data_IF_382675328631
#
_entry.id   IF_382675328631
#
_cell.length_a   1.000
_cell.length_b   1.000
_cell.length_c   1.000
_cell.angle_alpha   90.00
_cell.angle_beta   90.00
_cell.angle_gamma   90.00
#
_symmetry.space_group_name_H-M   'P 1'
#
loop_
_entity.id
_entity.type
_entity.pdbx_description
1 polymer ?
#
# COMPACT_ATOMS: atom_id res chain seq x y z
N UNK A 1 -1.56 15.58 28.48
CA UNK A 1 -0.93 15.07 27.17
C UNK A 1 -0.93 16.33 27.08
N UNK A 2 0.33 16.93 26.28
CA UNK A 2 0.78 18.10 25.97
C UNK A 2 0.46 17.96 24.50
N UNK A 3 -0.38 19.42 23.77
CA UNK A 3 -0.40 19.99 22.72
C UNK A 3 0.38 19.52 21.83
N UNK A 4 1.71 19.31 22.22
CA UNK A 4 2.91 19.06 21.04
C UNK A 4 3.11 17.75 20.63
N UNK A 5 2.66 16.52 20.76
CA UNK A 5 2.49 15.40 20.94
C UNK A 5 1.64 15.03 19.32
N UNK A 6 0.73 16.20 19.31
CA UNK A 6 0.14 15.73 18.29
C UNK A 6 0.52 16.55 17.24
N UNK A 7 0.48 18.14 17.30
CA UNK A 7 1.47 19.29 16.60
C UNK A 7 2.53 18.25 15.63
N UNK A 8 2.89 17.48 16.46
CA UNK A 8 4.67 16.56 15.83
C UNK A 8 3.85 15.59 15.26
N UNK A 9 2.95 14.85 15.07
CA UNK A 9 2.60 13.68 14.35
C UNK A 9 1.68 14.88 13.30
N UNK A 10 0.88 16.03 12.82
CA UNK A 10 0.80 16.71 12.13
C UNK A 10 1.75 17.07 11.24
N UNK A 11 2.82 17.80 12.25
CA UNK A 11 4.27 18.25 11.09
C UNK A 11 5.27 16.79 10.62
N UNK A 12 5.14 16.08 10.72
CA UNK A 12 5.66 14.75 10.20
C UNK A 12 4.49 14.09 9.29
N UNK A 13 3.26 14.39 9.20
CA UNK A 13 2.70 13.97 7.80
C UNK A 13 3.00 14.97 6.94
N UNK A 14 2.75 16.01 7.19
CA UNK A 14 3.09 17.01 6.36
C UNK A 14 4.44 17.06 5.45
N UNK A 15 5.23 16.71 6.81
CA UNK A 15 6.73 16.28 5.94
C UNK A 15 6.64 15.34 5.44
N UNK A 16 6.37 14.07 5.50
CA UNK A 16 6.20 12.80 4.74
C UNK A 16 5.40 13.54 3.26
N UNK A 17 4.43 14.48 3.19
CA UNK A 17 3.29 14.45 2.00
C UNK A 17 4.08 15.38 0.68
N UNK A 18 5.32 16.41 1.26
CA UNK A 18 6.71 17.07 0.78
C UNK A 18 7.10 15.98 0.16
N UNK A 19 7.79 14.82 0.64
CA UNK A 19 8.81 13.91 0.34
C UNK A 19 8.33 13.14 -1.09
N UNK A 20 6.87 12.61 -0.46
CA UNK A 20 5.70 11.37 -1.52
C UNK A 20 5.69 12.41 -2.70
N UNK A 21 5.62 13.70 -2.50
CA UNK A 21 5.51 14.60 -4.05
C UNK A 21 6.23 14.20 -5.15
N UNK A 22 7.46 13.71 -4.84
CA UNK A 22 8.59 13.19 -5.64
C UNK A 22 8.23 11.99 -5.98
N UNK A 23 8.06 10.99 -5.20
CA UNK A 23 7.16 9.44 -5.64
C UNK A 23 7.37 9.06 -4.53
N UNK A 24 6.49 7.82 -4.19
CA UNK A 24 5.62 6.91 -2.89
C UNK A 24 6.80 6.40 -1.70
N UNK A 25 7.87 6.68 -2.36
CA UNK A 25 8.98 5.73 -1.20
C UNK A 25 9.80 7.13 -0.99
N UNK A 26 10.25 6.83 0.78
CA UNK A 26 11.32 7.98 1.46
C UNK A 26 12.24 7.03 2.05
N UNK A 27 13.60 7.66 1.88
CA UNK A 27 14.84 6.87 2.62
C UNK A 27 14.86 6.56 4.14
N UNK A 28 15.71 5.85 4.63
CA UNK A 28 16.05 5.98 5.79
C UNK A 28 16.81 7.05 6.66
N UNK A 29 17.23 7.55 5.75
CA UNK A 29 18.03 9.11 6.02
C UNK A 29 16.92 10.48 6.24
N UNK A 30 16.21 10.31 5.17
CA UNK A 30 14.95 11.10 5.15
C UNK A 30 14.11 10.99 6.49
N UNK A 31 13.60 10.15 6.60
CA UNK A 31 12.69 9.70 7.92
C UNK A 31 13.95 9.79 9.15
N UNK A 32 14.82 10.20 9.37
CA UNK A 32 15.71 10.41 10.30
C UNK A 32 16.35 11.55 10.70
N UNK A 33 16.15 12.60 9.31
CA UNK A 33 16.21 13.72 9.31
C UNK A 33 15.34 14.85 9.73
N UNK A 34 13.94 13.85 10.02
CA UNK A 34 12.79 15.16 9.94
C UNK A 34 13.17 15.65 11.55
N UNK A 35 12.98 16.95 11.55
CA UNK A 35 13.14 17.88 13.08
C UNK A 35 11.45 18.90 13.07
N UNK A 36 11.32 18.68 14.78
CA UNK A 36 10.44 19.16 15.31
C UNK A 36 10.79 20.99 16.38
N UNK A 37 10.33 21.87 15.89
CA UNK A 37 10.73 23.12 16.80
C UNK A 37 12.34 23.05 17.00
N UNK A 38 13.36 22.98 16.08
CA UNK A 38 14.53 22.93 15.28
C UNK A 38 15.47 21.81 16.58
N UNK A 39 14.56 21.12 16.81
CA UNK A 39 15.23 19.49 16.94
C UNK A 39 15.41 18.37 16.25
N UNK A 40 16.01 17.70 15.74
CA UNK A 40 16.12 16.40 15.04
C UNK A 40 15.23 15.20 16.12
N UNK A 41 14.42 14.88 15.42
CA UNK A 41 13.27 13.87 15.88
C UNK A 41 12.78 12.69 14.63
N UNK A 42 13.86 11.77 15.22
CA UNK A 42 13.44 10.74 13.86
C UNK A 42 11.88 10.46 14.23
N UNK A 43 11.57 10.11 12.37
CA UNK A 43 10.33 9.05 12.39
C UNK A 43 10.65 7.60 12.38
N UNK A 44 11.60 6.87 12.49
CA UNK A 44 11.71 5.47 12.48
C UNK A 44 12.96 5.26 13.18
N UNK A 45 13.02 4.74 14.16
CA UNK A 45 13.93 3.77 14.79
C UNK A 45 15.12 3.30 14.36
N UNK A 46 16.42 4.54 15.17
CA UNK A 46 18.19 3.89 14.48
C UNK A 46 18.12 2.42 14.58
N UNK A 47 17.54 1.55 15.66
CA UNK A 47 17.87 0.11 15.59
C UNK A 47 16.70 -0.09 14.53
N UNK A 48 16.88 -1.83 14.20
CA UNK A 48 15.53 -2.51 13.35
C UNK A 48 14.71 -3.18 14.26
N UNK A 49 14.57 -2.13 15.34
CA UNK A 49 12.54 -2.06 16.21
C UNK A 49 11.96 -2.39 15.22
N UNK A 50 10.77 -2.73 15.36
CA UNK A 50 9.76 -2.68 14.44
C UNK A 50 8.84 -1.71 14.78
N UNK A 51 8.60 -0.85 16.52
CA UNK A 51 8.37 -0.23 16.96
C UNK A 51 9.14 0.81 17.04
N UNK A 52 9.01 1.94 16.50
CA UNK A 52 9.92 3.68 16.85
C UNK A 52 8.69 4.28 18.15
N UNK A 53 9.28 4.82 19.12
CA UNK A 53 8.82 5.07 20.10
C UNK A 53 9.77 6.54 20.51
N UNK A 54 9.19 7.59 20.95
CA UNK A 54 10.30 8.60 21.41
C UNK A 54 10.42 8.34 23.01
N UNK A 55 11.88 8.17 23.15
CA UNK A 55 12.04 8.12 24.85
C UNK A 55 11.38 8.59 25.90
N UNK A 56 10.81 9.37 26.01
CA UNK A 56 10.12 10.42 27.11
C UNK A 56 8.60 9.95 26.54
N UNK A 57 8.12 9.71 25.73
CA UNK A 57 6.72 9.18 24.94
C UNK A 57 6.08 7.56 24.98
N UNK A 58 4.93 7.97 26.12
CA UNK A 58 4.36 6.81 26.84
C UNK A 58 3.24 6.30 24.94
N UNK A 59 3.37 6.64 24.16
CA UNK A 59 2.74 6.33 22.67
C UNK A 59 3.34 6.20 21.69
N UNK A 60 3.43 5.21 20.42
CA UNK A 60 4.19 5.29 19.32
C UNK A 60 4.37 6.16 18.28
N UNK A 61 5.13 6.82 17.99
CA UNK A 61 5.08 7.41 16.33
C UNK A 61 4.95 6.86 15.12
N UNK A 62 6.00 5.27 14.87
CA UNK A 62 5.16 4.84 13.85
C UNK A 62 5.84 3.22 13.81
N UNK A 63 5.52 2.35 13.17
CA UNK A 63 5.43 1.11 13.09
C UNK A 63 6.09 0.84 11.79
N UNK A 64 7.28 -0.45 11.90
CA UNK A 64 7.81 -0.81 10.82
C UNK A 64 7.23 -2.32 10.27
N UNK A 65 6.52 -2.05 9.04
CA UNK A 65 6.05 -3.74 8.58
C UNK A 65 7.49 -4.55 7.73
N UNK A 66 7.60 -5.03 7.64
CA UNK A 66 8.81 -5.99 6.99
C UNK A 66 8.45 -6.41 5.41
N UNK A 67 6.75 -6.19 5.35
CA UNK A 67 6.00 -7.13 4.72
C UNK A 67 6.22 -8.26 4.31
N UNK A 68 5.24 -9.06 3.83
CA UNK A 68 4.92 -10.66 3.69
C UNK A 68 6.22 -11.65 3.37
N UNK A 69 7.29 -10.73 2.41
CA UNK A 69 8.02 -11.13 1.83
C UNK A 69 9.64 -11.40 1.93
N UNK A 70 9.74 -10.52 2.54
CA UNK A 70 10.89 -10.43 3.64
C UNK A 70 11.50 -11.04 5.03
N UNK A 71 10.58 -11.91 6.03
CA UNK A 71 10.71 -12.52 7.41
C UNK A 71 11.08 -14.13 7.04
N UNK A 72 12.78 -13.69 6.87
CA UNK A 72 13.40 -15.10 7.16
C UNK A 72 13.29 -15.43 9.11
N UNK A 73 12.26 -16.44 9.04
CA UNK A 73 11.97 -16.63 10.67
C UNK A 73 11.66 -15.62 11.41
N UNK A 74 11.10 -14.11 11.26
CA UNK A 74 10.45 -13.65 12.09
C UNK A 74 9.27 -13.71 11.97
N UNK A 75 8.00 -12.68 13.01
CA UNK A 75 7.29 -12.13 13.00
C UNK A 75 6.45 -12.24 11.92
N UNK A 76 5.44 -12.92 11.45
CA UNK A 76 5.08 -12.37 10.34
C UNK A 76 3.80 -11.41 10.41
N UNK A 77 3.52 -10.11 10.18
CA UNK A 77 2.65 -8.94 10.14
C UNK A 77 1.55 -9.93 9.22
N UNK A 78 0.59 -9.92 9.29
CA UNK A 78 -0.77 -10.29 8.49
C UNK A 78 -1.11 -9.46 7.80
N UNK A 79 -1.88 -9.32 6.50
CA UNK A 79 -3.00 -8.35 5.96
C UNK A 79 -3.96 -9.14 6.05
N UNK A 80 -5.41 -8.50 6.47
CA UNK A 80 -6.47 -9.11 6.36
C UNK A 80 -7.40 -9.33 4.88
N UNK A 81 -8.18 -9.66 4.76
CA UNK A 81 -8.76 -9.46 3.72
C UNK A 81 -10.00 -8.24 3.82
N UNK A 82 -10.47 -7.97 4.64
CA UNK A 82 -11.37 -6.25 4.96
C UNK A 82 -10.26 -5.42 4.80
N UNK A 83 -8.54 -5.45 4.34
CA UNK A 83 -7.90 -4.25 4.46
C UNK A 83 -6.90 -4.16 5.07
N UNK A 84 -7.49 -4.49 6.52
CA UNK A 84 -6.51 -4.30 7.55
C UNK A 84 -5.13 -4.87 8.06
N UNK A 85 -4.34 -4.35 8.64
CA UNK A 85 -3.03 -5.26 8.99
C UNK A 85 -3.01 -5.60 10.64
N UNK A 86 -2.89 -6.61 10.28
CA UNK A 86 -2.71 -7.43 11.95
C UNK A 86 -0.94 -7.62 12.08
N UNK A 87 -0.92 -6.46 13.04
CA UNK A 87 0.70 -6.22 13.65
C UNK A 87 1.17 -7.09 14.64
N UNK A 88 1.94 -7.99 14.92
CA UNK A 88 2.46 -8.72 15.81
C UNK A 88 3.33 -7.85 16.63
N UNK A 89 2.57 -8.24 17.97
CA UNK A 89 3.96 -7.72 19.81
C UNK A 89 5.12 -8.22 19.49
N UNK A 90 5.81 -7.36 19.26
CA UNK A 90 7.33 -7.61 19.60
C UNK A 90 7.26 -8.70 20.88
N UNK A 91 8.22 -9.50 20.69
CA UNK A 91 8.62 -10.89 21.60
C UNK A 91 8.79 -10.39 23.18
N UNK A 92 7.47 -11.04 23.89
CA UNK A 92 7.72 -10.37 25.24
C UNK A 92 8.04 -11.04 26.09
N UNK A 93 9.34 -11.70 26.00
CA UNK A 93 10.62 -12.72 26.78
C UNK A 93 11.52 -11.78 26.40
N UNK A 94 11.76 -10.98 25.29
CA UNK A 94 12.74 -9.76 25.83
C UNK A 94 12.35 -8.45 26.58
N UNK A 95 12.65 -7.90 27.23
CA UNK A 95 12.37 -7.46 29.17
C UNK A 95 11.76 -5.57 27.92
N UNK A 96 12.55 -5.06 26.58
CA UNK A 96 12.65 -3.85 26.50
C UNK A 96 11.49 -3.91 25.40
N UNK A 97 10.89 -5.48 24.79
CA UNK A 97 9.82 -5.19 24.15
C UNK A 97 8.22 -5.07 24.71
N UNK A 98 8.42 -5.31 25.90
CA UNK A 98 7.33 -4.79 27.28
C UNK A 98 6.67 -3.65 26.68
N UNK A 99 7.71 -2.64 26.92
CA UNK A 99 7.29 -1.35 27.21
C UNK A 99 6.93 -0.47 25.82
N UNK A 100 7.53 -0.96 24.50
CA UNK A 100 6.97 -0.83 23.46
C UNK A 100 5.46 -1.36 22.79
N UNK A 101 5.39 -2.74 23.32
CA UNK A 101 4.20 -3.44 22.93
C UNK A 101 3.04 -2.41 23.96
N UNK A 102 3.44 -2.13 25.20
CA UNK A 102 2.57 -1.39 26.19
C UNK A 102 2.24 0.18 25.65
N UNK A 103 3.20 0.60 25.00
CA UNK A 103 2.91 2.08 23.90
C UNK A 103 2.12 1.75 22.72
N UNK A 104 2.08 0.69 22.29
CA UNK A 104 1.25 0.81 20.90
C UNK A 104 -0.09 0.19 21.06
N UNK A 105 -0.40 -0.29 22.46
CA UNK A 105 -1.70 -0.69 23.17
C UNK A 105 -2.17 0.78 23.19
N UNK A 106 -1.15 1.67 24.09
CA UNK A 106 -1.55 3.30 24.39
C UNK A 106 -1.91 4.03 23.76
N UNK A 107 -1.25 3.70 22.60
CA UNK A 107 -1.78 4.68 21.30
C UNK A 107 -3.01 4.54 20.81
N UNK A 108 -3.46 2.81 20.82
CA UNK A 108 -4.67 2.85 20.33
C UNK A 108 -5.78 2.98 21.32
N UNK A 109 -5.75 3.38 22.76
CA UNK A 109 -6.47 3.70 23.60
C UNK A 109 -6.54 5.24 23.90
N UNK A 110 -5.38 5.76 23.51
CA UNK A 110 -5.65 7.22 23.13
C UNK A 110 -6.08 7.65 21.31
N UNK A 111 -6.59 6.78 20.76
CA UNK A 111 -6.51 7.26 19.56
C UNK A 111 -5.93 7.65 18.64
N UNK A 112 -4.25 7.95 18.76
CA UNK A 112 -3.37 8.83 17.75
C UNK A 112 -3.10 8.06 16.85
N UNK A 113 -3.64 8.73 16.05
CA UNK A 113 -2.35 8.64 14.22
C UNK A 113 -0.65 8.42 14.78
N UNK A 114 -0.59 7.20 13.58
CA UNK A 114 0.52 6.65 13.31
C UNK A 114 1.25 6.97 12.13
N UNK A 115 2.73 6.70 11.82
CA UNK A 115 3.04 6.33 10.14
C UNK A 115 3.46 4.89 10.62
N UNK A 116 2.77 3.67 9.77
CA UNK A 116 2.59 2.66 9.05
C UNK A 116 4.12 2.81 7.79
N UNK A 117 5.02 1.96 8.15
CA UNK A 117 6.01 2.59 7.11
C UNK A 117 6.33 0.37 6.63
N UNK A 118 5.91 0.79 5.45
CA UNK A 118 6.38 -0.58 4.61
C UNK A 118 8.02 -0.99 4.23
N UNK A 119 8.75 -2.04 4.56
CA UNK A 119 9.71 -1.46 3.71
C UNK A 119 9.45 -2.59 2.43
N UNK A 120 10.08 -1.57 1.35
CA UNK A 120 10.16 -1.95 0.25
C UNK A 120 11.45 -2.72 -0.39
N UNK A 121 12.56 -2.46 0.32
CA UNK A 121 13.93 -2.68 0.00
C UNK A 121 15.05 -2.37 1.73
N UNK A 122 16.19 -2.67 1.77
CA UNK A 122 17.03 -2.17 2.87
C UNK A 122 17.17 -0.80 2.16
N UNK A 123 16.70 0.28 3.58
CA UNK A 123 16.83 1.89 3.85
C UNK A 123 15.79 2.32 2.91
N UNK A 124 15.10 1.75 2.04
CA UNK A 124 13.57 2.44 1.37
C UNK A 124 12.24 1.89 1.54
N UNK A 125 11.33 2.96 1.96
CA UNK A 125 10.19 2.26 2.74
C UNK A 125 8.96 3.39 2.30
N UNK A 126 8.20 2.72 1.98
CA UNK A 126 6.73 3.58 1.72
C UNK A 126 5.76 3.74 3.03
N UNK A 127 5.70 4.94 3.18
CA UNK A 127 5.01 5.96 4.44
C UNK A 127 3.50 5.04 4.31
N UNK A 128 2.77 4.78 5.03
CA UNK A 128 1.37 4.77 5.28
C UNK A 128 0.72 5.89 6.36
N UNK A 129 -0.14 7.02 6.15
CA UNK A 129 -0.07 7.62 7.34
C UNK A 129 -1.62 8.63 6.88
N UNK A 130 -2.36 8.70 7.83
CA UNK A 130 -2.28 8.30 9.15
C UNK A 130 -2.80 6.88 8.74
N UNK A 131 -2.66 6.25 10.12
CA UNK A 131 -3.14 4.76 10.62
C UNK A 131 -3.00 4.85 11.52
N UNK A 132 -4.37 3.97 12.00
CA UNK A 132 -4.66 3.62 13.92
C UNK A 132 -4.88 2.49 14.14
N UNK A 133 -4.77 2.16 15.84
CA UNK A 133 -4.79 0.85 16.20
C UNK A 133 -6.36 0.70 16.82
N UNK A 134 -7.34 -0.23 15.65
CA UNK A 134 -8.32 -0.36 15.71
C UNK A 134 -8.92 -1.26 17.11
N UNK A 135 -7.91 -2.20 17.46
CA UNK A 135 -8.22 -2.88 18.20
C UNK A 135 -7.18 -3.85 18.49
N UNK A 136 -7.10 -5.06 19.45
CA UNK A 136 -6.15 -6.43 20.28
C UNK A 136 -7.01 -7.73 19.37
N UNK A 137 -6.02 -8.17 18.71
CA UNK A 137 -6.69 -9.41 18.48
C UNK A 137 -5.40 -10.25 18.99
N UNK A 138 -5.21 -11.35 19.75
CA UNK A 138 -4.37 -12.09 20.35
C UNK A 138 -3.34 -12.10 20.85
N UNK A 139 -1.78 -11.60 20.03
CA UNK A 139 -0.88 -11.35 20.66
C UNK A 139 -0.36 -10.41 19.33
N UNK A 140 -1.42 -9.67 18.76
CA UNK A 140 -1.26 -8.69 17.70
C UNK A 140 -2.51 -7.55 17.94
N UNK A 141 -1.69 -6.33 17.14
CA UNK A 141 -2.82 -5.41 16.74
C UNK A 141 -3.19 -5.29 16.01
N UNK A 142 -5.00 -4.69 15.71
CA UNK A 142 -4.99 -4.21 14.10
C UNK A 142 -5.01 -2.67 13.60
N UNK A 143 -3.80 -3.00 12.92
CA UNK A 143 -3.94 -1.48 12.04
C UNK A 143 -4.82 -1.58 10.77
N UNK A 144 -5.38 -0.17 10.95
CA UNK A 144 -6.89 0.25 10.01
C UNK A 144 -6.63 1.62 9.57
N UNK A 145 -7.02 2.45 8.48
CA UNK A 145 -6.88 3.43 7.87
C UNK A 145 -7.96 4.32 8.30
N UNK A 146 -8.87 3.58 9.01
CA UNK A 146 -9.83 4.35 9.19
C UNK A 146 -10.06 4.60 10.81
N UNK A 147 -10.35 5.96 11.29
CA UNK A 147 -10.45 6.16 12.59
C UNK A 147 -11.53 5.49 13.39
N UNK A 148 -11.29 4.20 14.40
CA UNK A 148 -12.57 3.31 14.69
C UNK A 148 -13.57 4.34 15.75
N UNK A 149 -14.79 3.99 15.18
CA UNK A 149 -15.68 4.65 15.87
C UNK A 149 -16.14 4.54 17.21
N UNK A 150 -15.41 3.79 17.98
CA UNK A 150 -15.77 3.49 19.24
C UNK A 150 -14.62 4.24 20.56
N UNK A 151 -14.79 5.87 20.27
CA UNK A 151 -13.71 6.72 20.97
C UNK A 151 -13.59 8.34 20.22
N UNK A 152 -14.40 9.25 20.48
CA UNK A 152 -14.33 10.27 20.52
C UNK A 152 -13.51 10.87 21.15
N UNK A 153 -12.49 11.29 21.44
CA UNK A 153 -11.63 11.69 22.62
C UNK A 153 -12.75 13.06 22.61
N UNK A 154 -13.24 13.60 24.24
CA UNK A 154 -13.58 14.19 24.70
C UNK A 154 -12.95 16.02 23.88
N UNK A 155 -12.09 15.82 23.44
CA UNK A 155 -11.05 16.91 23.11
C UNK A 155 -11.24 17.14 21.49
N UNK A 156 -12.53 18.42 21.23
CA UNK A 156 -12.78 18.91 19.86
C UNK A 156 -11.81 18.96 19.11
N UNK A 157 -11.32 20.10 19.74
CA UNK A 157 -10.47 20.69 18.60
C UNK A 157 -9.09 20.47 17.73
N UNK A 158 -8.52 19.20 18.03
CA UNK A 158 -7.60 18.35 18.07
C UNK A 158 -7.72 17.27 16.85
N UNK A 159 -8.70 16.53 17.64
CA UNK A 159 -9.60 15.48 16.36
C UNK A 159 -10.26 16.10 15.11
N UNK A 160 -10.59 16.77 15.38
CA UNK A 160 -11.22 17.72 14.72
C UNK A 160 -10.15 18.29 13.05
N UNK A 161 -9.51 18.47 13.56
CA UNK A 161 -8.11 19.15 12.40
C UNK A 161 -7.51 17.92 11.61
N UNK A 162 -7.21 16.72 12.74
CA UNK A 162 -6.85 15.61 12.08
C UNK A 162 -7.93 15.08 11.26
N UNK A 163 -9.29 14.95 11.84
CA UNK A 163 -10.37 14.37 10.57
C UNK A 163 -10.48 15.52 10.04
N UNK A 164 -10.47 16.73 9.74
CA UNK A 164 -10.92 17.57 8.10
C UNK A 164 -9.69 17.48 7.56
N UNK A 165 -8.30 17.60 7.85
CA UNK A 165 -7.46 17.23 7.07
C UNK A 165 -6.78 16.07 6.66
N UNK A 166 -7.44 14.92 7.37
CA UNK A 166 -7.30 13.55 7.04
C UNK A 166 -8.52 12.94 6.90
N UNK A 167 -9.33 13.84 6.16
CA UNK A 167 -11.21 12.62 6.09
C UNK A 167 -11.25 11.32 6.08
N UNK A 168 -11.60 10.56 6.84
CA UNK A 168 -11.86 9.50 6.96
C UNK A 168 -12.05 8.36 5.61
N UNK A 169 -12.57 9.12 4.29
CA UNK A 169 -12.73 8.44 3.29
C UNK A 169 -11.20 7.94 2.27
N UNK A 170 -9.83 8.84 2.79
CA UNK A 170 -9.10 9.03 2.22
C UNK A 170 -8.10 7.59 2.81
N UNK A 171 -8.09 7.24 4.23
CA UNK A 171 -7.12 6.21 5.45
C UNK A 171 -7.40 5.00 4.78
N UNK A 172 -8.71 4.92 4.74
CA UNK A 172 -9.36 3.23 4.25
C UNK A 172 -8.90 2.93 2.82
N UNK A 173 -9.26 3.95 1.92
CA UNK A 173 -8.88 3.22 0.51
C UNK A 173 -7.08 3.53 0.25
N UNK A 174 -6.46 4.47 0.78
CA UNK A 174 -4.82 4.67 0.73
C UNK A 174 -4.21 2.96 1.17
N UNK A 175 -4.57 2.97 2.53
CA UNK A 175 -4.45 1.43 3.14
C UNK A 175 -4.53 -0.06 2.24
N UNK A 176 -5.64 -0.05 1.84
CA UNK A 176 -6.20 -0.81 0.90
C UNK A 176 -5.25 -1.14 -0.47
N UNK A 177 -5.18 0.26 -0.80
CA UNK A 177 -4.55 0.59 -2.46
C UNK A 177 -3.46 0.25 -2.48
N UNK A 178 -2.36 0.85 -1.28
CA UNK A 178 -1.06 0.68 -0.89
C UNK A 178 -0.44 -0.74 -0.58
N UNK A 179 -1.66 -1.16 -0.18
CA UNK A 179 -0.72 -2.79 0.45
C UNK A 179 -1.15 -3.73 -0.26
N UNK A 180 -2.57 -3.57 -1.22
CA UNK A 180 -2.55 -4.34 -2.71
C UNK A 180 -1.14 -4.05 -3.56
N UNK A 181 -1.02 -2.78 -3.98
CA UNK A 181 0.06 -1.89 -4.79
C UNK A 181 1.43 -3.31 -4.60
N UNK A 182 1.57 -3.30 -3.31
CA UNK A 182 2.74 -3.89 -2.81
C UNK A 182 3.17 -4.98 -3.23
N UNK A 183 2.16 -5.79 -2.71
CA UNK A 183 1.77 -7.02 -2.75
C UNK A 183 2.03 -7.64 -4.59
N UNK A 184 1.16 -7.06 -5.21
CA UNK A 184 1.43 -7.01 -6.29
C UNK A 184 2.66 -7.15 -7.00
N UNK A 185 2.78 -5.76 -6.98
CA UNK A 185 4.27 -5.18 -7.48
C UNK A 185 5.56 -6.15 -7.11
N UNK A 186 5.61 -6.87 -5.93
CA UNK A 186 6.32 -7.75 -5.12
C UNK A 186 6.11 -8.99 -6.20
N UNK A 187 4.82 -9.75 -6.05
CA UNK A 187 4.43 -11.11 -6.71
C UNK A 187 5.04 -10.94 -7.78
N UNK A 188 5.04 -9.32 -8.55
CA UNK A 188 5.72 -9.59 -10.44
C UNK A 188 7.16 -9.28 -10.21
N UNK A 189 7.81 -9.34 -9.11
CA UNK A 189 9.28 -8.78 -9.37
C UNK A 189 9.47 -7.39 -9.38
N UNK A 190 8.72 -6.35 -8.85
CA UNK A 190 8.89 -5.02 -9.27
C UNK A 190 8.64 -4.64 -11.09
N UNK A 191 8.05 -5.43 -11.68
CA UNK A 191 8.12 -5.59 -13.21
C UNK A 191 6.67 -5.44 -13.85
N UNK A 192 6.37 -4.48 -14.43
CA UNK A 192 5.47 -4.80 -15.55
C UNK A 192 5.30 -5.91 -16.34
N UNK A 193 3.85 -6.59 -16.06
CA UNK A 193 3.49 -7.95 -16.56
C UNK A 193 3.65 -7.60 -18.20
N UNK A 194 3.32 -7.29 -18.76
CA UNK A 194 3.30 -6.74 -20.23
C UNK A 194 4.80 -6.81 -20.83
N UNK A 195 5.22 -5.18 -20.52
CA UNK A 195 6.72 -4.32 -21.08
C UNK A 195 7.57 -4.80 -20.35
N UNK A 196 7.59 -5.37 -19.28
CA UNK A 196 8.65 -5.71 -18.50
C UNK A 196 9.68 -4.60 -17.82
N UNK A 197 9.08 -3.39 -17.55
CA UNK A 197 10.08 -2.37 -17.28
C UNK A 197 9.43 -2.44 -15.74
N UNK A 198 10.87 -2.01 -15.09
CA UNK A 198 11.34 -2.20 -13.84
C UNK A 198 11.68 -0.99 -12.61
N UNK A 199 11.04 -0.08 -13.28
CA UNK A 199 10.94 1.47 -12.83
C UNK A 199 9.79 1.48 -11.69
N UNK A 200 9.96 0.91 -10.43
CA UNK A 200 8.35 0.67 -9.89
C UNK A 200 7.64 2.47 -9.23
N UNK A 201 8.48 3.10 -9.42
CA UNK A 201 7.48 5.00 -9.71
C UNK A 201 6.93 4.90 -10.60
N UNK A 202 7.25 3.96 -11.70
CA UNK A 202 5.96 4.22 -12.94
C UNK A 202 5.11 3.14 -13.19
N UNK A 203 5.22 2.16 -11.74
CA UNK A 203 4.41 0.79 -11.75
C UNK A 203 3.29 0.59 -11.23
N UNK A 204 2.06 0.32 -11.32
CA UNK A 204 1.22 0.49 -10.72
C UNK A 204 0.52 -1.08 -10.26
N UNK A 205 -0.33 -1.27 -9.32
CA UNK A 205 -1.36 -1.92 -9.10
C UNK A 205 -2.65 -2.48 -10.12
N UNK A 206 -3.04 -2.69 -10.94
CA UNK A 206 -4.02 -3.02 -11.66
C UNK A 206 -5.09 -4.21 -11.25
N UNK A 207 -6.49 -3.72 -11.01
CA UNK A 207 -7.13 -4.58 -10.63
C UNK A 207 -7.93 -5.24 -11.52
N UNK A 208 -7.83 -6.63 -11.76
CA UNK A 208 -8.78 -7.65 -12.49
C UNK A 208 -10.05 -7.20 -12.55
N UNK A 209 -10.63 -7.40 -11.39
CA UNK A 209 -12.49 -7.11 -10.81
C UNK A 209 -12.03 -5.49 -10.19
N UNK A 210 -12.76 -5.01 -10.71
CA UNK A 210 -12.54 -3.42 -9.17
C UNK A 210 -13.07 -3.21 -8.04
N UNK A 211 -12.32 -2.76 -7.25
CA UNK A 211 -12.27 -2.84 -5.86
C UNK A 211 -14.26 -2.46 -5.61
N UNK A 212 -14.50 -1.88 -6.38
CA UNK A 212 -16.15 -1.61 -5.81
C UNK A 212 -16.74 -3.27 -6.39
N UNK A 213 -16.82 -4.06 -6.69
CA UNK A 213 -17.54 -5.38 -7.00
C UNK A 213 -17.22 -6.11 -5.84
N UNK A 214 -18.24 -7.17 -5.91
CA UNK A 214 -18.07 -8.13 -4.36
C UNK A 214 -17.42 -8.61 -4.99
N UNK A 215 -17.10 -9.25 -5.56
CA UNK A 215 -15.35 -10.01 -6.02
C UNK A 215 -14.11 -9.39 -6.02
N UNK A 216 -14.48 -7.92 -6.19
CA UNK A 216 -12.80 -7.12 -6.01
C UNK A 216 -11.87 -6.98 -5.08
N UNK A 217 -11.70 -8.56 -4.25
CA UNK A 217 -11.02 -8.41 -3.24
C UNK A 217 -9.43 -7.45 -3.33
N UNK A 218 -8.49 -7.01 -2.43
CA UNK A 218 -7.37 -6.40 -2.78
C UNK A 218 -6.54 -7.90 -2.67
N UNK A 219 -6.41 -8.96 -2.95
CA UNK A 219 -5.37 -9.75 -2.68
C UNK A 219 -4.64 -9.84 -4.71
N UNK A 220 -3.47 -10.78 -4.55
CA UNK A 220 -2.86 -11.03 -5.39
C UNK A 220 -3.00 -11.26 -6.77
N UNK A 221 -3.81 -12.29 -6.83
CA UNK A 221 -4.70 -13.10 -7.60
C UNK A 221 -5.90 -12.19 -8.30
N UNK A 222 -6.01 -10.71 -7.91
CA UNK A 222 -6.85 -9.80 -8.26
C UNK A 222 -5.97 -8.67 -8.83
N UNK A 223 -4.61 -9.13 -9.24
CA UNK A 223 -3.75 -8.02 -9.53
C UNK A 223 -2.89 -8.13 -10.61
N UNK A 224 -2.53 -7.20 -11.61
CA UNK A 224 -1.52 -7.42 -12.70
C UNK A 224 -0.50 -6.31 -12.31
N UNK A 225 0.83 -6.34 -12.23
CA UNK A 225 1.58 -5.24 -12.24
C UNK A 225 1.86 -4.73 -13.46
N UNK A 226 1.37 -3.22 -13.56
CA UNK A 226 1.55 -2.66 -15.33
C UNK A 226 2.04 -1.27 -14.71
N UNK A 227 2.69 -1.27 -15.87
CA UNK A 227 3.22 0.48 -15.98
C UNK A 227 2.05 1.42 -16.53
N UNK A 228 1.93 2.37 -15.87
CA UNK A 228 0.88 3.63 -16.22
C UNK A 228 0.67 3.63 -17.39
N UNK A 229 0.97 3.41 -18.57
CA UNK A 229 0.80 3.40 -20.10
C UNK A 229 -0.25 1.93 -20.29
N UNK A 230 0.43 0.75 -19.85
CA UNK A 230 -0.86 -0.43 -19.77
C UNK A 230 -1.37 -0.47 -18.87
N UNK A 231 -1.20 0.07 -17.68
CA UNK A 231 -2.53 0.05 -16.06
C UNK A 231 -3.70 0.92 -17.14
N UNK A 232 -3.29 2.42 -17.85
CA UNK A 232 -4.48 3.11 -18.54
C UNK A 232 -5.19 2.51 -19.35
N UNK A 233 -4.39 1.66 -20.46
CA UNK A 233 -4.93 1.41 -21.78
C UNK A 233 -6.16 0.26 -21.23
N UNK A 234 -5.61 -1.16 -19.85
CA UNK A 234 -6.52 -1.96 -19.65
C UNK A 234 -7.56 -1.09 -19.16
N UNK A 235 -7.46 -0.07 -18.13
CA UNK A 235 -8.73 0.32 -17.34
C UNK A 235 -9.21 0.70 -18.49
N UNK A 236 -9.26 1.43 -19.24
CA UNK A 236 -10.17 1.94 -20.70
C UNK A 236 -10.55 0.83 -21.71
N UNK A 237 -10.03 -0.60 -21.31
CA UNK A 237 -10.55 -1.65 -22.16
C UNK A 237 -9.60 -1.05 -23.77
N UNK A 238 -8.37 -0.29 -24.04
CA UNK A 238 -7.68 -0.22 -25.39
C UNK A 238 -6.87 -1.78 -25.18
N UNK A 239 -6.72 -2.56 -24.42
CA UNK A 239 -6.09 -3.69 -24.62
C UNK A 239 -7.23 -4.74 -23.30
N UNK A 240 -7.40 -6.35 -23.60
CA UNK A 240 -7.41 -7.02 -22.69
C UNK A 240 -6.19 -8.31 -22.25
N UNK A 241 -7.08 -9.09 -21.09
CA UNK A 241 -6.01 -10.11 -21.08
C UNK A 241 -6.80 -11.14 -21.25
N UNK A 242 -6.67 -12.15 -21.93
CA UNK A 242 -7.60 -13.12 -22.39
C UNK A 242 -7.54 -14.33 -20.87
N UNK A 243 -8.15 -15.51 -20.36
CA UNK A 243 -8.02 -16.21 -19.58
C UNK A 243 -6.59 -17.46 -19.91
N UNK A 244 -6.50 -17.15 -20.56
CA UNK A 244 -4.99 -17.76 -21.19
C UNK A 244 -3.85 -16.95 -21.29
N UNK A 245 -3.60 -16.03 -20.42
CA UNK A 245 -2.81 -15.24 -20.46
C UNK A 245 -2.24 -14.39 -21.70
N UNK A 246 -3.03 -14.36 -23.04
CA UNK A 246 -2.46 -13.63 -24.41
C UNK A 246 -3.32 -12.71 -23.60
N UNK A 247 -2.76 -11.23 -24.85
CA UNK A 247 -3.04 -9.83 -24.85
C UNK A 247 -4.00 -9.89 -25.77
N UNK A 248 -4.93 -9.38 -26.05
CA UNK A 248 -5.55 -8.51 -27.01
C UNK A 248 -5.86 -7.03 -27.09
N UNK A 249 -5.83 -7.06 -28.31
CA UNK A 249 -5.80 -5.44 -28.53
C UNK A 249 -6.93 -4.51 -28.95
N UNK A 250 -7.84 -3.54 -28.75
CA UNK A 250 -8.92 -3.28 -29.54
C UNK A 250 -8.66 -3.01 -30.96
N UNK A 251 -9.91 -3.10 -31.92
CA UNK A 251 -9.63 -2.80 -33.10
C UNK A 251 -9.03 -1.58 -33.46
N UNK A 252 -9.92 -0.53 -32.85
CA UNK A 252 -10.07 0.69 -33.17
C UNK A 252 -8.43 1.07 -33.25
N UNK A 253 -7.94 0.84 -31.64
CA UNK A 253 -6.05 1.02 -31.76
C UNK A 253 -5.64 0.16 -32.69
N UNK A 254 -6.01 -0.89 -33.07
CA UNK A 254 -5.27 -1.42 -34.12
C UNK A 254 -5.27 -0.65 -35.32
N UNK A 255 -6.22 -0.01 -35.65
CA UNK A 255 -6.96 0.42 -36.95
C UNK A 255 -5.85 2.55 -36.99
N UNK A 256 -5.61 2.77 -35.58
CA UNK A 256 -5.14 4.18 -35.47
C UNK A 256 -3.62 3.91 -35.83
N UNK A 257 -3.38 5.15 -36.34
CA UNK A 257 -2.29 5.46 -37.16
C UNK A 257 -0.92 6.66 -36.21
N UNK A 258 -0.58 6.26 -35.34
CA UNK A 258 0.28 7.23 -34.88
C UNK A 258 2.26 6.82 -34.26
N UNK A 259 2.36 7.11 -33.85
CA UNK A 259 4.05 7.58 -33.70
C UNK A 259 4.33 5.48 -32.67
N UNK A 260 5.59 5.91 -32.41
CA UNK A 260 6.44 4.44 -31.83
C UNK A 260 5.59 4.04 -30.49
N UNK A 261 5.28 5.57 -29.79
CA UNK A 261 4.67 4.49 -28.70
C UNK A 261 3.52 4.25 -28.50
N UNK A 262 2.75 3.88 -29.88
CA UNK A 262 1.67 3.90 -30.00
C UNK A 262 1.80 2.22 -30.52
N UNK A 263 2.93 1.59 -32.18
CA UNK A 263 3.40 0.77 -32.40
C UNK A 263 3.99 0.16 -31.36
N UNK A 264 4.81 -0.20 -30.46
CA UNK A 264 5.76 -0.88 -29.81
C UNK A 264 4.86 -0.94 -28.54
N UNK A 265 4.40 0.14 -28.00
CA UNK A 265 4.17 0.24 -26.58
C UNK A 265 2.16 -0.53 -26.40
N UNK A 266 1.89 -0.68 -27.62
CA UNK A 266 0.08 -1.11 -28.05
C UNK A 266 0.02 -1.87 -28.62
N UNK A 267 0.24 -1.56 -29.83
CA UNK A 267 -0.10 -2.41 -30.79
C UNK A 267 0.97 -4.14 -30.97
N UNK A 268 1.85 -4.06 -30.58
CA UNK A 268 3.23 -5.10 -30.98
C UNK A 268 2.78 -5.62 -29.51
N UNK A 269 2.13 -5.36 -28.75
CA UNK A 269 1.76 -6.86 -27.82
C UNK A 269 1.12 -7.42 -28.26
N UNK A 270 -0.14 -7.13 -28.62
CA UNK A 270 -1.29 -8.04 -29.57
C UNK A 270 -0.49 -9.69 -29.72
N UNK A 271 -1.65 -10.55 -28.90
CA UNK A 271 -1.09 -12.34 -28.93
C UNK A 271 0.02 -12.64 -28.41
N UNK A 272 0.97 -11.65 -27.39
CA UNK A 272 1.84 -11.99 -26.82
C UNK A 272 1.51 -12.41 -25.37
N UNK A 273 2.14 -13.08 -24.49
CA UNK A 273 1.61 -14.15 -23.09
C UNK A 273 2.01 -12.48 -21.88
N UNK A 274 1.27 -12.59 -21.23
CA UNK A 274 1.61 -11.33 -20.07
C UNK A 274 2.68 -12.11 -19.33
N UNK A 275 3.57 -11.99 -18.26
CA UNK A 275 4.52 -12.35 -17.85
C UNK A 275 3.64 -12.61 -16.46
N UNK A 276 3.38 -13.61 -15.46
CA UNK A 276 2.36 -13.78 -14.22
C UNK A 276 3.56 -14.11 -12.95
N UNK A 277 3.66 -14.58 -11.85
CA UNK A 277 4.53 -14.69 -10.74
C UNK A 277 4.85 -16.15 -10.71
N UNK A 278 6.04 -16.36 -10.04
CA UNK A 278 6.17 -17.90 -9.94
C UNK A 278 5.89 -19.07 -9.27
N UNK A 279 4.95 -18.53 -8.35
CA UNK A 279 4.16 -19.45 -7.45
C UNK A 279 2.73 -19.48 -7.77
N UNK A 280 2.08 -20.62 -8.17
CA UNK A 280 0.70 -20.94 -8.76
C UNK A 280 -0.27 -19.98 -7.52
N UNK A 281 -0.13 -20.11 -6.37
CA UNK A 281 -1.06 -19.04 -5.88
C UNK A 281 -0.81 -17.85 -5.45
N UNK A 282 -0.14 -17.00 -6.51
CA UNK A 282 0.42 -16.08 -6.63
C UNK A 282 0.03 -15.35 -8.19
N UNK A 283 -0.42 -16.28 -8.98
CA UNK A 283 -0.99 -16.40 -10.14
C UNK A 283 -2.54 -15.43 -10.76
N UNK A 284 -2.99 -14.52 -11.14
CA UNK A 284 -4.04 -14.08 -11.75
C UNK A 284 -4.67 -14.94 -11.88
N UNK A 285 -6.06 -14.75 -11.05
CA UNK A 285 -7.62 -15.79 -11.31
C UNK A 285 -7.75 -16.09 -12.34
N UNK A 286 -7.92 -17.35 -12.96
CA UNK A 286 -8.04 -17.18 -14.50
C UNK A 286 -10.13 -16.93 -14.80
N UNK A 287 -10.74 -17.30 -13.70
CA UNK A 287 -12.29 -16.58 -13.66
C UNK A 287 -12.21 -15.34 -13.69
N UNK A 288 -11.79 -14.23 -12.82
CA UNK A 288 -11.34 -13.03 -12.73
C UNK A 288 -10.75 -12.20 -14.02
N UNK A 289 -9.92 -13.05 -14.56
CA UNK A 289 -9.84 -12.38 -15.81
C UNK A 289 -10.50 -12.39 -17.03
N UNK A 290 -11.25 -13.99 -16.96
CA UNK A 290 -12.93 -14.17 -18.26
C UNK A 290 -13.50 -12.88 -17.72
N UNK A 291 -13.88 -12.42 -16.30
CA UNK A 291 -14.77 -11.68 -15.97
C UNK A 291 -14.55 -10.31 -16.60
N UNK A 292 -13.49 -9.82 -16.69
CA UNK A 292 -12.92 -8.69 -17.14
C UNK A 292 -12.96 -8.84 -18.86
N UNK A 293 -12.08 -9.54 -19.10
CA UNK A 293 -11.90 -9.99 -20.87
C UNK A 293 -13.57 -10.24 -21.43
N UNK A 294 -14.42 -10.49 -20.56
CA UNK A 294 -16.09 -10.52 -21.38
C UNK A 294 -16.29 -9.13 -21.57
N UNK A 295 -15.88 -8.22 -20.31
CA UNK A 295 -16.48 -6.52 -20.51
C UNK A 295 -15.34 -6.23 -21.70
N UNK A 296 -14.32 -6.68 -21.75
CA UNK A 296 -13.41 -5.85 -22.91
C UNK A 296 -14.06 -6.48 -23.97
N UNK A 297 -14.43 -7.37 -24.02
CA UNK A 297 -15.05 -7.65 -25.56
C UNK A 297 -16.18 -6.97 -26.22
N UNK A 298 -16.81 -6.98 -25.06
CA UNK A 298 -18.21 -5.80 -25.31
C UNK A 298 -18.29 -4.52 -25.52
N UNK A 299 -17.05 -4.00 -25.05
CA UNK A 299 -16.63 -2.24 -25.59
C UNK A 299 -15.68 -2.33 -26.55
N UNK A 300 -15.16 -3.28 -26.94
CA UNK A 300 -13.88 -2.86 -27.89
C UNK A 300 -14.33 -3.25 -29.00
N UNK A 301 -15.27 -4.30 -29.89
CA UNK A 301 -16.22 -4.05 -31.13
C UNK A 301 -15.10 -5.76 -31.16
N UNK A 302 -14.44 -6.71 -30.97
CA UNK A 302 -13.90 -7.93 -30.74
C UNK A 302 -14.95 -8.58 -31.10
N UNK A 303 -14.88 -9.09 -32.47
CA UNK A 303 -15.67 -10.40 -32.65
C UNK A 303 -15.81 -11.53 -31.84
N UNK A 304 -16.76 -12.59 -31.47
CA UNK A 304 -17.10 -13.41 -30.72
C UNK A 304 -15.92 -14.51 -31.44
#
# INVERSE_FOLDING_TARGET
MTNDSVRLRLTAFAYLDKLTKRGPYVTREELSAFSFDGRVFPLISGSNMGIHKPASWITVMSILSSGVALSRGGYEDEYRTDGTLSYRFMNPKVSSSRAYNEALLETGRQQLPLILLEKVKPKLFEPVYPVWIGGQVEDAVIVTGVLPENGIPEREDLAWEIRKRYAVVRGKRRLHQEVFRSRVLYAYGDRCAICRLGRRGLLDAAHIIDDAEDEGEPIVQNGLALCRIHHGAYDQFLIGIRPDLKIEVAQDVLREIDGPMLQHGLKDISGRLISVPRGTTKRPHTHRLEWKYEKFRSRSGVAR
#
